data_IF_326410335759
#
_entry.id   IF_326410335759
#
_cell.length_a   1.000
_cell.length_b   1.000
_cell.length_c   1.000
_cell.angle_alpha   90.00
_cell.angle_beta   90.00
_cell.angle_gamma   90.00
#
_symmetry.space_group_name_H-M   'P 1'
#
loop_
_entity.id
_entity.type
_entity.pdbx_description
1 polymer ?
#
# COMPACT_ATOMS: atom_id res chain seq x y z
N UNK A 1 42.34 1.75 -19.45
CA UNK A 1 41.87 2.42 -20.17
C UNK A 1 40.85 3.47 -19.59
N UNK A 2 40.35 4.57 -19.70
CA UNK A 2 39.62 5.47 -19.56
C UNK A 2 38.56 5.34 -20.83
N UNK A 3 37.23 5.04 -20.42
CA UNK A 3 36.10 5.30 -20.75
C UNK A 3 35.77 6.15 -21.79
N UNK A 4 35.71 6.19 -22.66
CA UNK A 4 34.68 7.72 -23.56
C UNK A 4 33.68 7.47 -23.36
N UNK A 5 33.11 7.79 -21.91
CA UNK A 5 31.63 7.81 -21.38
C UNK A 5 31.71 10.08 -22.23
N UNK A 6 31.02 9.50 -23.53
CA UNK A 6 30.43 11.14 -24.07
C UNK A 6 29.53 10.72 -23.02
N UNK A 7 29.47 12.30 -22.04
CA UNK A 7 28.43 12.68 -21.52
C UNK A 7 27.54 13.31 -22.37
N UNK A 8 26.10 13.04 -22.66
CA UNK A 8 25.29 13.85 -23.35
C UNK A 8 25.57 14.78 -22.85
N UNK A 9 25.38 16.10 -23.37
CA UNK A 9 24.91 17.72 -22.60
C UNK A 9 23.72 17.27 -22.06
N UNK A 10 23.98 17.40 -20.56
CA UNK A 10 22.70 16.86 -20.02
C UNK A 10 21.61 18.03 -19.95
N UNK A 11 20.46 17.72 -20.67
CA UNK A 11 19.43 18.47 -20.73
C UNK A 11 18.51 18.07 -19.36
N UNK A 12 17.89 18.78 -18.70
CA UNK A 12 17.11 19.33 -17.70
C UNK A 12 16.09 18.62 -18.13
N UNK A 13 15.65 17.32 -16.86
CA UNK A 13 14.11 16.59 -17.27
C UNK A 13 13.88 15.54 -18.50
N UNK A 14 15.50 15.16 -19.23
CA UNK A 14 15.32 14.30 -20.17
C UNK A 14 15.39 12.81 -19.45
N UNK A 15 15.94 12.91 -18.25
CA UNK A 15 16.06 11.53 -17.70
C UNK A 15 15.15 10.42 -17.80
N UNK A 16 15.11 9.03 -17.61
CA UNK A 16 14.11 8.10 -18.13
C UNK A 16 13.67 8.01 -16.43
N UNK A 17 12.78 7.53 -16.08
CA UNK A 17 12.04 7.87 -14.72
C UNK A 17 11.39 6.71 -14.73
N UNK A 18 11.69 5.04 -14.84
CA UNK A 18 10.31 4.34 -15.07
C UNK A 18 11.11 3.80 -14.11
N UNK A 19 11.94 3.20 -13.72
CA UNK A 19 12.35 3.00 -12.58
C UNK A 19 11.76 3.17 -10.73
N UNK A 20 11.14 5.05 -11.04
CA UNK A 20 11.23 5.74 -10.17
C UNK A 20 9.61 5.17 -9.95
N UNK A 21 9.11 5.39 -11.53
CA UNK A 21 7.57 5.85 -11.47
C UNK A 21 7.45 4.07 -10.66
N UNK A 22 7.84 2.94 -10.92
CA UNK A 22 7.82 1.60 -10.41
C UNK A 22 7.92 1.27 -9.12
N UNK A 23 8.82 2.08 -8.39
CA UNK A 23 9.21 2.50 -7.04
C UNK A 23 7.58 2.88 -6.70
N UNK A 24 7.23 3.92 -6.57
CA UNK A 24 6.17 4.66 -6.77
C UNK A 24 4.86 4.17 -6.76
N UNK A 25 4.94 3.56 -7.93
CA UNK A 25 3.43 2.55 -7.83
C UNK A 25 3.45 1.41 -6.78
N UNK A 26 4.57 0.66 -6.49
CA UNK A 26 4.46 -0.10 -5.20
C UNK A 26 4.86 0.18 -3.99
N UNK A 27 5.34 1.77 -3.83
CA UNK A 27 4.78 2.56 -2.34
C UNK A 27 3.42 2.73 -2.06
N UNK A 28 2.89 3.41 -3.45
CA UNK A 28 1.33 3.72 -3.29
C UNK A 28 0.25 2.38 -2.99
N UNK A 29 0.99 1.46 -3.49
CA UNK A 29 0.07 0.17 -3.32
C UNK A 29 0.14 -0.71 -2.05
N UNK A 30 1.42 -0.40 -1.68
CA UNK A 30 1.64 -0.82 -0.28
C UNK A 30 0.86 0.11 0.89
N UNK A 31 1.15 1.33 0.98
CA UNK A 31 0.11 1.89 1.51
C UNK A 31 -1.00 2.18 1.33
N UNK A 32 -1.50 1.94 0.40
CA UNK A 32 -3.15 1.70 0.26
C UNK A 32 -3.64 0.84 0.98
N UNK A 33 -3.49 -0.41 0.95
CA UNK A 33 -3.41 -1.44 1.67
C UNK A 33 -2.94 -2.15 3.04
N UNK A 34 -1.93 -1.48 3.21
CA UNK A 34 -0.80 -1.51 4.11
C UNK A 34 -1.78 -0.77 5.65
N UNK A 35 -2.27 0.48 5.65
CA UNK A 35 -3.10 1.04 6.14
C UNK A 35 -4.41 0.29 6.56
N UNK A 36 -5.05 -0.01 5.43
CA UNK A 36 -6.19 -1.03 5.79
C UNK A 36 -5.91 -1.88 6.98
N UNK A 37 -4.44 -2.75 6.63
CA UNK A 37 -3.91 -3.40 7.30
C UNK A 37 -4.45 -3.31 9.00
N UNK A 38 -3.22 -2.05 9.21
CA UNK A 38 -3.41 -1.61 10.14
C UNK A 38 -4.42 -1.47 10.72
N UNK A 39 -5.21 -1.08 10.39
CA UNK A 39 -6.69 -0.28 10.73
C UNK A 39 -7.16 -1.72 11.54
N UNK A 40 -7.53 -2.45 10.59
CA UNK A 40 -8.25 -3.79 10.81
C UNK A 40 -7.62 -4.76 11.85
N UNK A 41 -6.26 -4.98 12.11
CA UNK A 41 -5.71 -5.35 13.06
C UNK A 41 -6.25 -4.78 14.40
N UNK A 42 -5.56 -3.50 14.38
CA UNK A 42 -5.97 -2.50 15.45
C UNK A 42 -7.23 -2.99 16.00
N UNK A 43 -8.73 -3.07 14.94
CA UNK A 43 -10.07 -2.91 15.36
C UNK A 43 -10.01 -4.27 16.13
N UNK A 44 -9.43 -5.67 15.43
CA UNK A 44 -9.22 -6.85 15.97
C UNK A 44 -8.39 -6.79 17.65
N UNK A 45 -7.25 -6.66 17.95
CA UNK A 45 -6.67 -6.49 19.08
C UNK A 45 -7.32 -5.26 20.24
N UNK A 46 -8.29 -4.36 19.64
CA UNK A 46 -9.25 -3.41 20.49
C UNK A 46 -10.63 -4.44 21.38
N UNK A 47 -11.13 -4.94 20.50
CA UNK A 47 -12.18 -5.99 20.58
C UNK A 47 -12.10 -7.38 21.66
N UNK A 48 -10.47 -7.50 21.08
CA UNK A 48 -10.18 -8.83 22.08
C UNK A 48 -9.39 -8.32 23.38
N UNK A 49 -8.98 -7.27 23.71
CA UNK A 49 -8.28 -7.52 24.87
C UNK A 49 -9.29 -6.11 25.73
N UNK A 50 -10.38 -5.47 25.30
CA UNK A 50 -11.40 -4.77 25.96
C UNK A 50 -11.95 -5.50 26.86
N UNK A 51 -12.25 -5.13 28.43
CA UNK A 51 -13.09 -5.78 29.28
C UNK A 51 -14.31 -6.92 28.81
N UNK A 52 -14.41 -7.83 28.76
CA UNK A 52 -15.33 -8.80 27.89
C UNK A 52 -15.19 -8.57 26.80
N UNK A 53 -14.21 -8.43 26.08
CA UNK A 53 -13.70 -8.73 24.93
C UNK A 53 -13.88 -9.92 24.37
N UNK A 54 -14.13 -10.17 23.02
CA UNK A 54 -14.21 -11.27 22.55
C UNK A 54 -13.28 -11.47 21.11
N UNK A 55 -12.32 -12.30 21.04
CA UNK A 55 -11.55 -12.78 20.40
C UNK A 55 -11.99 -13.36 18.80
N UNK A 56 -13.13 -13.98 18.66
CA UNK A 56 -14.41 -14.57 17.87
C UNK A 56 -14.40 -13.35 17.18
N UNK A 57 -15.30 -12.30 18.13
CA UNK A 57 -15.88 -11.25 17.71
C UNK A 57 -14.90 -10.31 16.95
N UNK A 58 -13.79 -9.93 17.87
CA UNK A 58 -12.88 -9.38 17.24
C UNK A 58 -12.32 -9.78 16.26
N UNK A 59 -12.05 -10.91 15.43
CA UNK A 59 -11.76 -11.60 14.51
C UNK A 59 -12.62 -11.65 13.01
N UNK A 60 -13.71 -11.71 13.46
CA UNK A 60 -15.16 -11.37 12.67
C UNK A 60 -14.99 -10.24 12.13
N UNK A 61 -14.93 -9.17 13.25
CA UNK A 61 -14.84 -7.88 12.94
C UNK A 61 -13.42 -7.51 11.62
N UNK A 62 -12.05 -7.81 11.77
CA UNK A 62 -11.26 -7.68 10.78
C UNK A 62 -11.31 -8.67 9.41
N UNK A 63 -11.87 -9.73 9.89
CA UNK A 63 -12.18 -9.99 8.33
C UNK A 63 -13.09 -9.23 7.56
N UNK A 64 -14.37 -8.66 8.11
CA UNK A 64 -15.65 -7.70 7.49
C UNK A 64 -14.97 -6.65 6.94
N UNK A 65 -13.90 -6.25 8.03
CA UNK A 65 -13.37 -4.62 7.86
C UNK A 65 -12.73 -5.07 6.50
N UNK A 66 -11.31 -5.53 6.54
CA UNK A 66 -10.55 -5.63 6.22
C UNK A 66 -11.37 -6.61 3.95
N UNK A 67 -12.31 -7.27 4.20
CA UNK A 67 -13.32 -7.63 2.32
C UNK A 67 -13.89 -6.44 1.99
N UNK A 68 -14.57 -5.92 2.97
CA UNK A 68 -15.18 -4.61 2.68
C UNK A 68 -14.07 -3.20 1.94
N UNK A 69 -13.45 -2.99 2.84
CA UNK A 69 -12.37 -2.27 2.36
C UNK A 69 -11.66 -2.61 1.37
N UNK A 70 -11.08 -3.97 0.75
CA UNK A 70 -10.49 -4.27 -0.21
C UNK A 70 -11.71 -3.64 -1.80
N UNK A 71 -13.08 -4.43 -1.41
CA UNK A 71 -14.14 -4.49 -1.90
C UNK A 71 -14.04 -2.20 -2.53
N UNK A 72 -14.14 -2.11 -1.61
CA UNK A 72 -13.86 -0.10 -1.45
C UNK A 72 -12.78 0.24 -2.46
N UNK A 73 -11.39 -0.25 -1.82
CA UNK A 73 -10.42 0.07 -2.26
C UNK A 73 -10.01 -0.34 -3.84
N UNK A 74 -11.07 -0.95 -4.59
CA UNK A 74 -10.71 -1.44 -5.74
C UNK A 74 -11.20 -0.17 -6.80
N UNK A 75 -10.11 0.07 -7.62
CA UNK A 75 -10.73 1.29 -8.34
C UNK A 75 -11.50 0.53 -9.40
N UNK A 76 -12.52 1.58 -9.60
CA UNK A 76 -13.76 0.92 -10.58
C UNK A 76 -12.79 0.91 -12.10
N UNK A 77 -13.54 -0.06 -12.46
CA UNK A 77 -13.48 -0.06 -14.54
C UNK A 77 -13.43 1.06 -14.48
N UNK A 78 -11.94 1.66 -15.07
CA UNK A 78 -12.35 2.62 -16.33
C UNK A 78 -12.80 2.18 -17.51
N UNK A 79 -14.18 2.84 -17.59
CA UNK A 79 -14.20 2.46 -19.35
C UNK A 79 -14.00 2.95 -20.27
#
# INVERSE_FOLDING_TARGET
>A
MADPHAHDDYVRGSMEIREQQSTYDLFMGMAKYGSLAIASVLAFLTIWFMPNGSFVGGFLVMVVMMAAGIAFLRKPKAH
#
